data_IF_918683686167
#
_entry.id   IF_918683686167
#
_cell.length_a   1.000
_cell.length_b   1.000
_cell.length_c   1.000
_cell.angle_alpha   90.00
_cell.angle_beta   90.00
_cell.angle_gamma   90.00
#
_symmetry.space_group_name_H-M   'P 1'
#
loop_
_entity.id
_entity.type
_entity.pdbx_description
1 polymer ?
#
# COMPACT_ATOMS: atom_id res chain seq x y z
N UNK A 1 -6.88 -9.76 22.22
CA UNK A 1 -7.59 -8.66 20.99
C UNK A 1 -6.85 -8.94 20.05
N UNK A 2 -7.70 -9.32 18.09
CA UNK A 2 -6.36 -9.18 17.35
C UNK A 2 -6.65 -7.71 17.03
N UNK A 3 -5.56 -7.64 16.37
CA UNK A 3 -5.05 -5.99 15.89
C UNK A 3 -5.92 -5.60 14.60
N UNK A 4 -6.82 -5.40 14.78
CA UNK A 4 -7.65 -4.96 13.50
C UNK A 4 -7.44 -3.71 12.53
N UNK A 5 -6.56 -2.71 12.83
CA UNK A 5 -5.41 -2.25 11.86
C UNK A 5 -4.63 -2.84 11.05
N UNK A 6 -3.75 -3.43 11.89
CA UNK A 6 -2.56 -4.54 11.62
C UNK A 6 -3.24 -5.46 10.88
N UNK A 7 -4.31 -6.10 11.00
CA UNK A 7 -5.18 -6.77 10.25
C UNK A 7 -5.70 -6.20 8.48
N UNK A 8 -6.44 -4.89 9.00
CA UNK A 8 -6.91 -4.65 7.42
C UNK A 8 -5.40 -3.78 6.57
N UNK A 9 -4.67 -3.72 7.19
CA UNK A 9 -3.43 -3.29 6.39
C UNK A 9 -2.62 -4.72 6.09
N UNK A 10 -2.85 -5.78 6.06
CA UNK A 10 -2.57 -6.97 5.81
C UNK A 10 -3.58 -7.34 4.72
N UNK A 11 -4.75 -7.00 4.92
CA UNK A 11 -5.54 -7.60 3.86
C UNK A 11 -5.45 -6.40 2.55
N UNK A 12 -5.50 -5.28 2.50
CA UNK A 12 -4.95 -4.22 2.15
C UNK A 12 -3.95 -4.88 1.58
N UNK A 13 -2.68 -5.00 1.41
CA UNK A 13 -1.32 -5.57 1.17
C UNK A 13 -1.69 -6.84 -0.11
N UNK A 14 -2.42 -7.74 0.55
CA UNK A 14 -2.81 -8.84 0.04
C UNK A 14 -3.59 -8.90 -1.15
N UNK A 15 -4.98 -8.02 -1.30
CA UNK A 15 -6.23 -8.09 -1.40
C UNK A 15 -5.90 -6.43 -3.12
N UNK A 16 -5.68 -5.89 -2.15
CA UNK A 16 -6.32 -4.71 -2.69
C UNK A 16 -4.71 -3.85 -3.38
N UNK A 17 -3.40 -4.04 -3.02
CA UNK A 17 -2.72 -3.43 -3.74
C UNK A 17 -2.75 -3.72 -5.20
N UNK A 18 -2.35 -5.26 -5.37
CA UNK A 18 -2.39 -5.86 -6.23
C UNK A 18 -3.46 -5.58 -7.62
N UNK A 19 -4.38 -5.34 -7.23
CA UNK A 19 -6.17 -5.00 -7.74
C UNK A 19 -5.31 -3.28 -8.00
N UNK A 20 -5.23 -2.37 -7.09
CA UNK A 20 -4.70 -1.13 -7.57
C UNK A 20 -3.60 -1.28 -8.52
N UNK A 21 -2.66 -1.80 -8.77
CA UNK A 21 -1.36 -1.68 -9.77
C UNK A 21 -1.95 -2.03 -10.99
N UNK A 22 -2.97 -3.18 -10.66
CA UNK A 22 -3.14 -3.54 -12.09
C UNK A 22 -4.07 -2.27 -12.97
N UNK A 23 -5.31 -1.69 -12.35
CA UNK A 23 -5.90 -1.04 -12.87
C UNK A 23 -4.85 0.52 -13.02
N UNK A 24 -3.74 0.30 -12.47
CA UNK A 24 -2.59 2.04 -12.44
C UNK A 24 -1.90 1.50 -13.78
N UNK A 25 -1.96 0.42 -14.04
CA UNK A 25 -1.08 -0.80 -15.50
C UNK A 25 0.31 -0.13 -14.55
N UNK A 26 0.65 -0.92 -13.23
CA UNK A 26 1.98 -1.42 -12.56
C UNK A 26 2.09 -2.40 -12.01
N UNK A 27 3.00 -2.77 -12.33
CA UNK A 27 3.41 -3.98 -11.30
C UNK A 27 4.41 -4.21 -9.77
N UNK A 28 4.09 -4.72 -9.21
CA UNK A 28 4.33 -4.78 -7.89
C UNK A 28 5.86 -4.08 -7.66
N UNK A 29 6.73 -4.56 -8.55
CA UNK A 29 8.22 -3.68 -9.04
C UNK A 29 8.34 -2.27 -8.96
N UNK A 30 7.39 -1.46 -9.38
CA UNK A 30 7.21 -0.37 -9.43
C UNK A 30 7.20 0.57 -7.93
N UNK A 31 6.65 -0.41 -7.07
CA UNK A 31 6.27 0.09 -5.55
C UNK A 31 8.09 0.05 -4.97
N UNK A 32 9.22 -1.06 -5.41
CA UNK A 32 10.42 -1.41 -4.99
C UNK A 32 11.60 -0.12 -5.89
N UNK A 33 10.92 0.74 -7.04
CA UNK A 33 11.72 1.69 -7.69
C UNK A 33 12.06 2.70 -6.70
N UNK A 34 13.45 3.44 -7.14
CA UNK A 34 13.56 4.91 -6.68
C UNK A 34 12.86 6.17 -7.74
N UNK A 35 12.63 5.70 -8.69
CA UNK A 35 11.56 6.34 -9.91
C UNK A 35 10.39 6.94 -8.97
N UNK A 36 10.09 7.90 -9.83
CA UNK A 36 8.30 8.21 -9.51
C UNK A 36 8.09 7.64 -10.48
N UNK A 37 6.48 7.34 -10.12
CA UNK A 37 5.04 6.41 -11.07
C UNK A 37 5.18 7.78 -12.29
N UNK A 38 5.02 7.47 -12.97
CA UNK A 38 5.03 8.59 -14.68
C UNK A 38 3.66 7.81 -14.59
N UNK A 39 2.29 9.19 -14.72
CA UNK A 39 1.18 8.84 -14.91
C UNK A 39 0.90 8.12 -16.23
N UNK A 40 0.69 6.78 -16.87
CA UNK A 40 -0.10 6.69 -17.86
C UNK A 40 -0.85 7.52 -18.87
N UNK A 41 -0.31 7.98 -19.78
CA UNK A 41 -1.76 8.83 -20.55
C UNK A 41 -2.54 7.92 -21.33
N UNK A 42 -4.11 8.07 -20.72
CA UNK A 42 -4.98 6.87 -20.95
C UNK A 42 -5.31 8.00 -21.82
N UNK A 43 -5.60 7.30 -23.04
CA UNK A 43 -6.46 8.11 -24.54
C UNK A 43 -7.99 7.81 -24.21
N UNK A 44 -8.68 8.82 -23.93
CA UNK A 44 -9.94 9.19 -24.25
C UNK A 44 -10.69 8.88 -25.47
N UNK A 45 -11.73 7.81 -24.89
CA UNK A 45 -12.58 7.05 -25.81
C UNK A 45 -14.23 7.52 -25.04
N UNK A 46 -15.04 8.32 -26.11
CA UNK A 46 -16.24 8.59 -25.49
C UNK A 46 -17.08 7.73 -25.30
N UNK A 47 -17.61 6.91 -23.90
CA UNK A 47 -18.96 6.52 -23.69
C UNK A 47 -18.66 6.37 -22.03
N UNK A 48 -20.29 6.29 -21.22
CA UNK A 48 -20.38 6.75 -19.95
C UNK A 48 -19.62 5.53 -18.99
N UNK A 49 -19.20 4.25 -19.56
CA UNK A 49 -18.66 3.20 -19.13
C UNK A 49 -16.98 3.38 -19.17
N UNK A 50 -16.17 4.76 -19.76
CA UNK A 50 -14.90 4.82 -19.68
C UNK A 50 -14.58 5.75 -19.24
N UNK A 51 -15.31 6.57 -18.64
CA UNK A 51 -15.28 7.67 -17.65
C UNK A 51 -15.01 7.17 -16.33
N UNK A 52 -15.96 6.03 -16.24
CA UNK A 52 -15.72 5.46 -14.71
C UNK A 52 -14.71 4.50 -14.71
N UNK A 53 -14.44 4.11 -15.72
CA UNK A 53 -12.93 3.14 -16.24
C UNK A 53 -11.70 4.51 -15.52
N UNK A 54 -11.82 5.46 -16.38
CA UNK A 54 -10.63 6.48 -16.17
C UNK A 54 -10.55 6.44 -15.09
N UNK A 55 -11.44 7.52 -14.44
CA UNK A 55 -12.04 7.74 -12.67
C UNK A 55 -11.08 6.98 -12.03
N UNK A 56 -11.48 5.32 -12.54
CA UNK A 56 -10.90 4.42 -11.51
C UNK A 56 -9.15 4.34 -11.89
N UNK A 57 -9.00 3.96 -12.82
CA UNK A 57 -7.27 4.30 -13.69
C UNK A 57 -6.57 5.41 -12.50
N UNK A 58 -7.20 6.67 -12.65
CA UNK A 58 -6.58 7.89 -12.40
C UNK A 58 -6.77 7.86 -10.80
N UNK A 59 -7.57 7.36 -10.16
CA UNK A 59 -7.51 7.04 -8.34
C UNK A 59 -6.91 6.12 -8.18
N UNK A 60 -6.56 5.02 -9.37
CA UNK A 60 -5.42 4.09 -8.62
C UNK A 60 -3.90 4.90 -8.67
N UNK A 61 -3.70 5.35 -9.83
CA UNK A 61 -2.47 6.01 -9.84
C UNK A 61 -2.08 6.75 -8.65
N UNK A 62 -3.42 7.99 -7.89
CA UNK A 62 -3.00 8.55 -6.93
C UNK A 62 -2.74 7.47 -5.53
N UNK A 63 -3.44 6.36 -4.96
CA UNK A 63 -3.21 5.46 -4.34
C UNK A 63 -1.80 4.49 -4.35
N UNK A 64 -1.74 4.22 -5.77
CA UNK A 64 -0.58 3.76 -5.85
C UNK A 64 1.06 4.58 -5.43
N UNK A 65 0.71 6.11 -5.92
CA UNK A 65 1.62 7.24 -5.33
C UNK A 65 1.82 7.21 -3.72
N UNK A 66 0.48 7.61 -3.63
CA UNK A 66 0.38 7.39 -1.78
C UNK A 66 0.82 6.23 -0.89
N UNK A 67 0.85 4.91 -1.66
CA UNK A 67 1.66 3.69 -0.91
C UNK A 67 2.95 4.13 -1.29
N UNK A 68 3.44 4.59 -2.50
CA UNK A 68 4.97 4.45 -2.12
C UNK A 68 5.49 5.28 -1.42
N UNK A 69 4.79 6.38 -1.22
CA UNK A 69 5.48 7.68 -0.50
C UNK A 69 5.27 7.33 0.85
N UNK A 70 4.34 6.31 1.45
CA UNK A 70 3.92 6.06 2.78
C UNK A 70 5.25 5.43 2.91
N UNK A 71 5.59 4.42 1.89
CA UNK A 71 6.58 3.60 2.62
C UNK A 71 7.81 3.82 2.56
N UNK A 72 7.86 5.19 2.07
CA UNK A 72 9.04 6.10 2.02
C UNK A 72 9.25 6.84 2.68
N UNK A 73 8.28 7.15 3.73
CA UNK A 73 8.21 7.89 4.76
C UNK A 73 8.73 7.10 6.02
N UNK A 74 8.58 5.34 6.21
CA UNK A 74 8.55 4.61 7.27
C UNK A 74 10.28 4.18 7.13
N UNK A 75 10.16 4.05 8.91
CA UNK A 75 11.58 3.44 9.03
C UNK A 75 12.18 2.41 8.32
N UNK A 76 13.68 2.17 8.15
CA UNK A 76 13.86 1.30 7.15
C UNK A 76 13.72 0.35 6.73
N UNK A 77 14.13 -0.38 8.40
CA UNK A 77 13.39 -1.22 8.52
C UNK A 77 12.04 -2.31 8.23
N UNK A 78 10.94 -0.85 8.55
CA UNK A 78 9.97 -1.70 8.25
C UNK A 78 9.56 -1.50 6.96
N UNK A 79 10.05 -0.44 6.58
CA UNK A 79 9.73 -0.56 4.70
C UNK A 79 10.85 -1.78 4.48
N UNK A 80 11.55 -2.11 4.52
CA UNK A 80 12.11 -3.48 3.45
C UNK A 80 11.72 -4.72 3.92
N UNK A 81 10.81 -4.82 5.15
CA UNK A 81 10.08 -6.03 5.63
C UNK A 81 8.94 -5.93 5.12
N UNK A 82 8.37 -4.83 4.96
CA UNK A 82 6.79 -4.79 4.36
C UNK A 82 7.48 -5.32 2.77
N UNK A 83 7.86 -4.63 1.92
CA UNK A 83 8.62 -4.97 0.76
C UNK A 83 8.60 -6.76 0.50
N UNK A 84 9.73 -7.07 1.61
CA UNK A 84 9.97 -8.20 1.07
C UNK A 84 8.63 -9.52 1.41
N UNK A 85 8.06 -8.98 2.58
CA UNK A 85 7.01 -9.67 2.48
C UNK A 85 5.92 -9.63 1.29
N UNK A 86 5.59 -8.69 1.15
CA UNK A 86 4.03 -8.33 0.00
C UNK A 86 4.74 -8.17 -1.23
N UNK A 87 5.94 -7.45 -1.35
CA UNK A 87 5.98 -7.36 -3.09
C UNK A 87 7.23 -8.27 -3.95
N UNK A 88 7.95 -9.44 -2.59
CA UNK A 88 8.90 -10.23 -2.83
C UNK A 88 8.37 -11.23 -2.56
N UNK A 89 7.12 -11.84 -1.82
CA UNK A 89 6.84 -13.35 -1.43
C UNK A 89 7.55 -13.74 -0.37
N UNK A 90 8.63 -13.32 -0.21
CA UNK A 90 9.11 -14.01 1.17
C UNK A 90 9.01 -14.34 2.37
N UNK A 91 9.23 -15.67 2.98
CA UNK A 91 9.01 -16.24 4.15
C UNK A 91 9.85 -15.39 5.11
N UNK A 92 9.11 -15.29 6.22
CA UNK A 92 9.41 -14.47 7.63
C UNK A 92 11.43 -15.52 7.93
N UNK A 93 11.84 -16.37 7.82
CA UNK A 93 12.99 -16.53 7.81
C UNK A 93 13.84 -16.66 6.52
N UNK A 94 13.19 -16.07 5.55
CA UNK A 94 14.30 -16.05 4.00
C UNK A 94 14.57 -14.09 4.41
N UNK A 95 13.16 -13.36 5.24
CA UNK A 95 13.64 -12.24 5.12
C UNK A 95 14.27 -11.72 6.38
N UNK A 96 14.50 -12.63 7.26
CA UNK A 96 15.33 -12.45 9.00
C UNK A 96 16.83 -12.68 8.26
N UNK A 97 17.14 -14.09 7.19
CA UNK A 97 18.72 -14.04 6.84
C UNK A 97 18.75 -13.14 6.01
N UNK A 98 18.01 -12.25 5.27
CA UNK A 98 18.05 -11.46 4.09
C UNK A 98 18.47 -9.68 5.09
N UNK A 99 17.80 -9.46 5.72
CA UNK A 99 18.51 -8.02 6.65
C UNK A 99 18.83 -7.87 8.11
N UNK A 100 19.54 -9.15 8.27
CA UNK A 100 20.20 -9.92 9.59
C UNK A 100 19.78 -9.43 10.88
N UNK A 101 18.38 -9.74 11.04
CA UNK A 101 17.47 -9.67 12.15
C UNK A 101 17.00 -10.98 12.80
N UNK A 102 17.19 -11.05 14.20
CA UNK A 102 16.55 -12.55 14.55
C UNK A 102 14.88 -12.65 13.88
N UNK A 103 14.30 -13.85 13.41
CA UNK A 103 12.68 -13.98 13.27
C UNK A 103 12.34 -13.27 14.50
N UNK A 104 12.26 -13.39 15.60
CA UNK A 104 11.78 -13.16 16.48
C UNK A 104 11.42 -11.52 16.40
N UNK A 105 12.28 -10.83 16.34
CA UNK A 105 12.70 -9.20 16.51
C UNK A 105 11.55 -8.87 15.41
N UNK A 106 11.19 -9.88 13.94
CA UNK A 106 10.87 -8.88 13.17
C UNK A 106 9.13 -9.21 13.41
N UNK A 107 8.55 -10.29 13.97
CA UNK A 107 7.72 -11.03 13.91
C UNK A 107 7.16 -9.92 15.29
N UNK A 108 7.61 -9.59 16.44
CA UNK A 108 7.13 -9.07 17.22
C UNK A 108 6.93 -7.51 17.13
N UNK A 109 7.47 -7.02 16.14
CA UNK A 109 7.14 -5.58 15.39
C UNK A 109 6.10 -5.65 14.01
N UNK A 110 5.60 -6.83 13.76
CA UNK A 110 4.97 -6.79 12.71
C UNK A 110 3.39 -5.97 12.46
N UNK A 111 2.99 -6.27 13.57
CA UNK A 111 1.96 -5.31 13.89
C UNK A 111 1.86 -3.85 14.02
N UNK A 112 2.85 -3.59 14.98
CA UNK A 112 3.42 -2.40 15.09
C UNK A 112 3.91 -1.49 13.30
N UNK A 113 4.40 -2.54 12.50
CA UNK A 113 4.99 -1.72 11.01
C UNK A 113 3.58 -1.64 10.46
N UNK A 114 2.44 -2.33 10.80
CA UNK A 114 1.63 -2.44 9.52
C UNK A 114 0.41 -1.29 10.21
N UNK A 115 0.38 -0.56 11.33
CA UNK A 115 -0.40 0.13 12.30
C UNK A 115 0.71 1.53 11.20
N UNK A 116 1.92 1.50 11.63
CA UNK A 116 2.82 2.99 11.10
C UNK A 116 2.79 2.91 9.40
N UNK A 117 2.58 1.83 8.77
CA UNK A 117 1.82 2.10 6.97
C UNK A 117 0.26 2.57 7.19
N UNK A 118 -0.56 2.13 8.08
CA UNK A 118 -1.65 2.87 7.81
C UNK A 118 -2.02 4.01 8.37
N UNK A 119 -1.09 4.63 9.26
CA UNK A 119 -1.12 6.16 9.86
C UNK A 119 -0.30 7.06 8.18
N UNK A 120 0.38 6.32 7.84
CA UNK A 120 1.37 7.10 6.78
C UNK A 120 0.30 7.20 5.77
N UNK A 121 -0.04 5.93 5.12
CA UNK A 121 -0.98 6.43 4.29
C UNK A 121 -2.16 6.90 4.02
N UNK A 122 -2.87 7.04 5.45
CA UNK A 122 -3.74 7.82 5.37
C UNK A 122 -3.26 9.16 5.31
N UNK A 123 -2.43 9.91 5.75
CA UNK A 123 -2.04 11.40 6.01
C UNK A 123 -1.20 11.72 4.56
N UNK A 124 -0.80 10.72 3.37
CA UNK A 124 -0.13 10.66 2.13
C UNK A 124 -1.23 10.70 1.13
N UNK A 125 -2.10 9.87 1.46
CA UNK A 125 -3.11 10.37 0.50
C UNK A 125 -3.97 11.43 0.52
N UNK A 126 -4.52 12.32 2.28
CA UNK A 126 -4.79 13.51 2.07
C UNK A 126 -3.67 14.83 1.75
N UNK A 127 -2.59 14.67 1.58
CA UNK A 127 -1.52 15.12 0.69
C UNK A 127 -1.60 15.55 -0.69
N UNK A 128 -2.38 14.20 -1.16
CA UNK A 128 -2.18 14.38 -2.65
C UNK A 128 -3.18 14.71 -3.11
N UNK A 129 -4.61 15.26 -2.28
CA UNK A 129 -5.26 15.83 -2.06
C UNK A 129 -6.81 14.78 -2.64
N UNK A 130 -6.22 13.84 -1.70
CA UNK A 130 -7.83 12.67 -2.07
C UNK A 130 -8.73 13.21 -1.46
N UNK A 131 -9.92 13.40 -2.08
CA UNK A 131 -11.17 13.82 -1.42
C UNK A 131 -11.30 12.82 -0.15
N UNK A 132 -12.05 13.62 1.13
CA UNK A 132 -12.34 12.54 2.19
C UNK A 132 -13.09 11.25 2.21
N UNK A 133 -13.90 11.51 0.65
CA UNK A 133 -15.35 10.45 0.86
C UNK A 133 -14.43 9.33 0.04
N UNK A 134 -13.14 9.60 -1.04
CA UNK A 134 -12.80 8.44 -1.24
C UNK A 134 -11.55 8.06 -0.50
N UNK A 135 -11.28 8.21 0.56
CA UNK A 135 -10.20 7.87 1.58
C UNK A 135 -10.07 6.55 1.67
N UNK A 136 -8.88 5.96 1.47
CA UNK A 136 -9.15 4.67 1.99
C UNK A 136 -8.32 4.24 3.44
N UNK A 137 -9.08 4.49 4.34
CA UNK A 137 -8.65 4.74 6.21
C UNK A 137 -8.98 3.02 6.28
N UNK A 138 -7.16 2.53 6.89
CA UNK A 138 -6.89 1.40 7.32
C UNK A 138 -7.04 1.75 8.75
N UNK A 139 -7.13 2.58 8.95
CA UNK A 139 -6.90 2.62 10.86
C UNK A 139 -8.42 2.82 11.31
N UNK A 140 -9.75 2.75 10.33
CA UNK A 140 -11.15 2.47 11.27
C UNK A 140 -11.48 1.45 11.47
N UNK A 141 -11.32 1.04 12.67
CA UNK A 141 -11.66 0.25 13.53
C UNK A 141 -13.52 -0.11 13.59
N UNK A 142 -14.05 -0.70 12.72
CA UNK A 142 -15.76 -0.92 12.64
C UNK A 142 -16.23 -0.99 13.90
N UNK A 143 -16.50 -0.04 14.79
CA UNK A 143 -17.59 -0.23 16.34
C UNK A 143 -18.50 -1.63 15.80
N UNK A 144 -18.41 -2.72 16.43
CA UNK A 144 -19.41 -3.68 16.23
C UNK A 144 -20.76 -3.08 17.05
N UNK A 145 -22.01 -2.53 16.17
CA UNK A 145 -23.17 -2.31 16.72
C UNK A 145 -23.86 -3.31 17.42
#
# INVERSE_FOLDING_TARGET
MKDQVANNTRKFFKNKVPELLAYAGYSESALLSSHDLNTPKVSSSNKNSAESLIFRVDMSLQYVQAIKLALNTMPPLYKQVIELTYFKHLKMFQIAQQIGYAERTIANSKNKMLKEFAIRFFAMQARLGIEDKDIIDLTKIKEVA
#
